data_IF_437879331666
#
_entry.id   IF_437879331666
#
_cell.length_a   1.000
_cell.length_b   1.000
_cell.length_c   1.000
_cell.angle_alpha   90.00
_cell.angle_beta   90.00
_cell.angle_gamma   90.00
#
_symmetry.space_group_name_H-M   'P 1'
#
loop_
_entity.id
_entity.type
_entity.pdbx_description
1 polymer ?
#
# COMPACT_ATOMS: atom_id res chain seq x y z
N UNK A 1 14.01 -5.08 39.04
CA UNK A 1 13.05 -5.24 38.08
C UNK A 1 13.88 -4.41 36.51
N UNK A 2 14.48 -4.11 35.83
CA UNK A 2 15.14 -3.03 34.55
C UNK A 2 13.60 -2.62 34.33
N UNK A 3 12.78 -1.10 34.48
CA UNK A 3 12.09 -1.04 33.73
C UNK A 3 12.35 0.10 32.51
N UNK A 4 11.52 -0.65 31.46
CA UNK A 4 11.43 -0.07 30.23
C UNK A 4 11.10 1.21 30.11
N UNK A 5 11.81 2.24 29.81
CA UNK A 5 10.97 3.66 29.55
C UNK A 5 10.59 3.98 28.30
N UNK A 6 9.66 4.54 28.36
CA UNK A 6 9.16 5.07 26.76
C UNK A 6 10.15 5.55 26.01
N UNK A 7 10.93 6.42 27.06
CA UNK A 7 12.00 7.21 26.28
C UNK A 7 13.13 6.11 25.58
N UNK A 8 13.33 4.91 26.13
CA UNK A 8 14.17 4.13 25.53
C UNK A 8 13.28 3.62 24.29
N UNK A 9 12.01 3.44 24.28
CA UNK A 9 11.19 2.59 23.05
C UNK A 9 11.32 3.50 22.13
N UNK A 10 11.18 5.17 22.14
CA UNK A 10 11.42 6.35 21.59
C UNK A 10 12.80 5.96 20.61
N UNK A 11 13.30 6.28 21.58
CA UNK A 11 15.12 6.25 20.82
C UNK A 11 14.97 4.93 19.81
N UNK A 12 14.81 3.77 20.02
CA UNK A 12 15.11 2.96 19.14
C UNK A 12 14.10 2.24 18.08
N UNK A 13 12.68 2.67 17.86
CA UNK A 13 12.07 3.25 16.90
C UNK A 13 13.02 4.04 16.36
N UNK A 14 13.10 5.56 16.66
CA UNK A 14 14.13 6.54 15.29
C UNK A 14 14.97 5.88 14.96
N UNK A 15 16.01 4.98 15.67
CA UNK A 15 17.11 4.33 15.43
C UNK A 15 16.72 3.03 13.91
N UNK A 16 15.65 2.76 14.02
CA UNK A 16 15.30 1.73 13.00
C UNK A 16 14.48 2.71 12.17
N UNK A 17 13.78 3.82 12.27
CA UNK A 17 13.25 4.63 10.98
C UNK A 17 14.06 5.61 10.57
N UNK A 18 15.19 6.19 11.20
CA UNK A 18 16.35 7.07 10.13
C UNK A 18 17.43 6.18 9.64
N UNK A 19 17.53 4.88 9.79
CA UNK A 19 18.39 3.56 9.55
C UNK A 19 19.49 4.11 10.30
N UNK A 20 20.02 4.52 11.39
CA UNK A 20 21.18 4.62 12.21
C UNK A 20 21.04 5.35 13.22
N UNK A 21 21.95 5.34 14.03
CA UNK A 21 22.29 5.97 15.27
C UNK A 21 22.71 7.21 15.32
N UNK A 22 23.40 7.61 14.54
CA UNK A 22 24.04 9.26 14.25
C UNK A 22 22.56 9.70 13.85
N UNK A 23 22.02 9.44 13.02
CA UNK A 23 20.23 10.07 12.27
C UNK A 23 19.53 10.24 13.13
N UNK A 24 19.54 9.04 13.85
CA UNK A 24 18.12 8.96 14.78
C UNK A 24 19.11 10.20 16.03
N UNK A 25 20.38 10.80 16.32
CA UNK A 25 20.61 11.72 17.54
C UNK A 25 20.51 12.72 17.01
N UNK A 26 20.71 13.14 15.35
CA UNK A 26 20.70 14.21 14.83
C UNK A 26 19.31 14.79 15.40
N UNK A 27 18.27 13.87 14.98
CA UNK A 27 16.78 14.00 14.57
C UNK A 27 15.75 14.21 15.91
N UNK A 28 16.55 13.73 17.28
CA UNK A 28 15.84 13.53 18.68
C UNK A 28 16.76 14.88 19.77
N UNK A 29 17.92 15.35 18.74
CA UNK A 29 18.83 16.32 19.08
C UNK A 29 19.81 15.86 20.50
N UNK A 30 20.31 14.62 20.11
CA UNK A 30 20.72 14.01 21.18
C UNK A 30 22.15 13.84 20.75
N UNK A 31 23.15 13.72 21.36
CA UNK A 31 24.34 13.14 20.75
C UNK A 31 24.28 11.35 20.67
N UNK A 32 25.21 10.92 20.15
CA UNK A 32 24.83 9.79 19.55
C UNK A 32 25.90 8.90 20.34
N UNK A 33 26.20 9.35 22.04
CA UNK A 33 26.28 7.98 23.05
C UNK A 33 25.56 8.11 24.16
N UNK A 34 24.71 9.20 23.45
CA UNK A 34 23.25 9.07 24.52
C UNK A 34 22.46 8.32 23.78
N UNK A 35 22.25 8.39 22.56
CA UNK A 35 21.41 6.80 21.92
C UNK A 35 21.87 5.88 21.84
N UNK A 36 23.27 5.53 22.02
CA UNK A 36 23.94 4.26 22.21
C UNK A 36 23.52 3.87 23.44
N UNK A 37 23.66 4.73 24.71
CA UNK A 37 23.33 4.37 26.18
C UNK A 37 21.96 4.02 26.39
N UNK A 38 21.25 4.63 25.50
CA UNK A 38 19.64 3.82 25.42
C UNK A 38 19.54 2.40 25.11
N UNK A 39 20.01 2.62 23.84
CA UNK A 39 19.87 1.10 23.16
C UNK A 39 20.35 0.33 24.01
N UNK A 40 21.53 0.41 24.62
CA UNK A 40 22.38 -0.69 25.84
C UNK A 40 21.18 -1.15 26.41
N UNK A 41 20.70 0.21 27.59
CA UNK A 41 19.72 0.13 28.95
C UNK A 41 18.39 -0.83 28.52
N UNK A 42 18.15 -0.79 26.96
CA UNK A 42 16.82 -1.26 26.98
C UNK A 42 17.02 -2.93 26.18
N UNK A 43 18.05 -2.65 25.66
CA UNK A 43 18.72 -4.62 25.08
C UNK A 43 18.89 -5.26 26.63
N UNK A 44 19.49 -4.34 27.66
CA UNK A 44 19.96 -5.20 28.90
C UNK A 44 18.43 -5.11 29.64
N UNK A 45 17.72 -4.48 29.51
CA UNK A 45 16.04 -4.22 30.26
C UNK A 45 15.33 -5.98 29.90
N UNK A 46 15.60 -5.68 28.38
CA UNK A 46 14.92 -6.71 27.82
C UNK A 46 15.89 -8.45 27.70
N UNK A 47 16.98 -8.50 27.89
CA UNK A 47 17.60 -9.74 28.14
C UNK A 47 18.31 -10.18 26.51
N UNK A 48 17.99 -9.22 25.72
CA UNK A 48 18.72 -9.47 24.06
C UNK A 48 18.80 -8.30 23.00
N UNK A 49 19.91 -8.77 22.61
CA UNK A 49 20.71 -7.65 21.25
C UNK A 49 19.55 -7.27 20.79
N UNK A 50 19.26 -6.43 20.10
CA UNK A 50 18.04 -5.66 19.23
C UNK A 50 18.76 -5.27 17.54
N UNK A 51 19.74 -5.33 17.64
CA UNK A 51 20.57 -4.66 16.69
C UNK A 51 21.50 -5.99 16.31
N UNK A 52 22.18 -5.48 15.04
CA UNK A 52 23.26 -6.78 15.05
C UNK A 52 24.42 -5.66 14.85
N UNK A 53 25.57 -6.41 15.35
CA UNK A 53 26.45 -5.55 15.62
C UNK A 53 27.35 -5.69 14.51
N UNK A 54 27.51 -5.25 13.29
CA UNK A 54 28.04 -4.97 12.34
C UNK A 54 28.73 -3.63 11.80
N UNK A 55 30.38 -3.82 11.35
CA UNK A 55 30.91 -2.72 10.47
C UNK A 55 30.38 -1.80 9.73
N UNK A 56 29.19 -2.12 8.98
CA UNK A 56 28.65 -1.86 7.79
C UNK A 56 27.34 -0.54 7.98
N UNK A 57 27.62 0.46 7.09
CA UNK A 57 27.22 1.59 7.60
C UNK A 57 25.24 1.67 7.56
N UNK A 58 24.47 0.22 7.45
CA UNK A 58 23.53 0.37 7.65
C UNK A 58 23.20 -0.78 9.39
N UNK A 59 22.49 0.54 9.83
CA UNK A 59 21.38 -0.60 11.19
C UNK A 59 20.57 -1.88 10.60
N UNK A 60 20.60 -3.07 11.36
CA UNK A 60 19.91 -4.15 10.94
C UNK A 60 19.19 -4.74 12.11
N UNK A 61 17.85 -4.89 12.34
CA UNK A 61 17.82 -5.55 13.39
C UNK A 61 17.96 -6.74 13.69
N UNK A 62 18.43 -7.58 14.54
CA UNK A 62 17.90 -8.97 15.40
C UNK A 62 16.64 -9.83 14.74
N UNK A 63 16.19 -11.02 15.05
CA UNK A 63 15.05 -11.26 15.07
C UNK A 63 14.21 -10.70 16.11
N UNK A 64 14.66 -10.78 17.29
CA UNK A 64 14.34 -10.04 18.41
C UNK A 64 14.04 -8.49 18.38
N UNK A 65 15.03 -7.91 17.37
CA UNK A 65 14.84 -6.66 17.21
C UNK A 65 13.11 -6.47 16.84
N UNK A 66 13.07 -7.22 15.50
CA UNK A 66 12.21 -7.06 14.45
C UNK A 66 10.58 -7.39 15.53
N UNK A 67 10.54 -8.30 16.49
CA UNK A 67 9.30 -8.54 17.09
C UNK A 67 9.56 -7.32 18.03
N UNK A 68 10.33 -6.75 18.99
CA UNK A 68 10.01 -5.75 19.50
C UNK A 68 10.07 -4.38 18.81
N UNK A 69 10.06 -4.16 17.87
CA UNK A 69 9.52 -3.23 16.79
C UNK A 69 8.23 -2.23 16.70
N UNK A 70 7.56 -3.42 16.23
CA UNK A 70 6.01 -3.30 16.16
C UNK A 70 5.13 -2.89 17.62
N UNK A 71 5.56 -3.59 18.61
CA UNK A 71 5.21 -3.23 19.96
C UNK A 71 5.30 -2.04 20.47
N UNK A 72 7.05 -1.79 20.62
CA UNK A 72 7.47 0.02 20.91
C UNK A 72 6.93 0.93 20.29
N UNK A 73 6.45 1.06 18.89
CA UNK A 73 5.67 1.50 17.92
C UNK A 73 3.93 2.23 18.61
N UNK A 74 3.85 0.73 18.81
CA UNK A 74 2.10 0.86 18.97
C UNK A 74 2.59 1.07 20.86
N UNK A 75 2.94 0.85 21.55
CA UNK A 75 3.30 2.14 23.00
C UNK A 75 2.91 3.57 22.78
N UNK A 76 4.31 3.52 21.68
CA UNK A 76 4.21 5.16 22.19
C UNK A 76 3.09 5.69 20.84
N UNK A 77 2.72 5.45 20.28
CA UNK A 77 1.21 5.33 19.38
C UNK A 77 -0.09 5.73 20.39
N UNK A 78 -0.16 4.44 21.25
CA UNK A 78 -1.13 4.97 22.44
C UNK A 78 -0.96 5.93 23.61
N UNK A 79 0.56 6.06 23.68
CA UNK A 79 0.54 7.33 24.58
C UNK A 79 0.61 8.43 23.52
N UNK A 80 0.85 8.65 22.26
CA UNK A 80 0.34 9.67 22.06
C UNK A 80 -1.41 9.94 21.93
N UNK A 81 -1.91 9.24 21.78
CA UNK A 81 -3.61 8.85 21.75
C UNK A 81 -3.71 9.36 23.62
N UNK A 82 -3.43 8.95 24.10
CA UNK A 82 -3.40 9.57 25.55
C UNK A 82 -3.48 10.81 25.80
N UNK A 83 -2.82 11.56 25.41
CA UNK A 83 -2.37 12.80 25.11
C UNK A 83 -3.40 14.06 24.59
N UNK A 84 -4.12 13.38 23.53
CA UNK A 84 -5.17 13.64 22.85
C UNK A 84 -6.42 13.43 23.09
N UNK A 85 -6.36 12.79 24.19
CA UNK A 85 -8.08 12.72 24.81
C UNK A 85 -8.33 13.32 24.97
N UNK A 86 -7.79 14.57 25.87
CA UNK A 86 -8.63 15.91 26.72
C UNK A 86 -8.24 17.09 25.94
N UNK A 87 -7.28 17.34 24.91
CA UNK A 87 -6.62 17.89 23.71
C UNK A 87 -8.16 18.87 22.70
N UNK A 88 -8.46 19.48 22.66
CA UNK A 88 -9.01 19.97 21.73
C UNK A 88 -8.77 19.62 20.03
N UNK A 89 -10.03 19.84 19.62
CA UNK A 89 -9.58 19.08 18.33
C UNK A 89 -8.87 18.95 17.18
N UNK A 90 -8.27 20.27 17.24
CA UNK A 90 -6.79 20.43 16.58
C UNK A 90 -5.55 20.19 16.80
N UNK A 91 -5.16 19.57 17.81
CA UNK A 91 -4.44 18.83 18.31
C UNK A 91 -4.59 17.41 17.98
N UNK A 92 -5.54 16.40 18.08
CA UNK A 92 -5.46 15.16 17.52
C UNK A 92 -4.85 14.63 16.52
N UNK A 93 -3.80 13.47 16.85
CA UNK A 93 -2.58 13.06 15.96
C UNK A 93 -3.70 12.44 14.24
N UNK A 94 -2.67 13.01 13.40
CA UNK A 94 -3.58 12.61 11.96
C UNK A 94 -3.15 10.70 11.96
N UNK A 95 -4.44 10.20 11.35
CA UNK A 95 -4.70 8.94 11.54
C UNK A 95 -3.78 8.45 10.23
N UNK A 96 -2.59 7.64 10.74
CA UNK A 96 -1.76 6.89 9.64
C UNK A 96 -2.50 6.13 8.75
N UNK A 97 -2.34 6.07 7.14
CA UNK A 97 -3.27 5.21 6.63
C UNK A 97 -2.29 4.68 5.33
N UNK A 98 -2.27 3.36 5.02
CA UNK A 98 -1.38 2.85 3.60
C UNK A 98 -2.13 2.66 2.70
N UNK A 99 -1.36 2.80 1.41
CA UNK A 99 -2.34 2.45 0.45
C UNK A 99 -1.41 1.54 -0.65
N UNK A 100 -1.72 0.58 -1.50
CA UNK A 100 -1.15 0.42 -2.67
C UNK A 100 -1.26 1.12 -3.93
N UNK A 101 -0.37 1.00 -4.97
CA UNK A 101 -1.04 2.27 -5.90
C UNK A 101 -2.28 2.33 -6.13
N UNK A 102 -2.47 1.49 -6.92
CA UNK A 102 -4.22 1.64 -7.82
C UNK A 102 -5.12 1.86 -6.41
N UNK A 103 -5.40 1.79 -5.33
CA UNK A 103 -6.72 2.16 -4.05
C UNK A 103 -5.93 3.54 -3.85
N UNK A 104 -4.86 3.48 -3.62
CA UNK A 104 -4.29 4.65 -2.76
C UNK A 104 -4.53 5.98 -4.45
N UNK A 105 -4.56 5.26 -5.61
CA UNK A 105 -4.32 6.76 -6.09
C UNK A 105 -5.99 7.28 -7.13
N UNK A 106 -6.66 6.06 -7.22
CA UNK A 106 -7.86 6.17 -7.65
C UNK A 106 -9.20 5.67 -6.82
N UNK A 107 -8.94 5.28 -5.62
CA UNK A 107 -10.11 4.81 -5.06
C UNK A 107 -10.19 5.15 -3.61
N UNK A 108 -9.38 5.35 -2.79
CA UNK A 108 -9.12 6.07 -1.33
C UNK A 108 -9.33 7.57 -1.20
N UNK A 109 -8.77 7.80 -2.20
CA UNK A 109 -9.15 9.47 -2.14
C UNK A 109 -10.57 10.08 -2.62
N UNK A 110 -11.60 9.22 -2.84
CA UNK A 110 -12.87 9.38 -3.16
C UNK A 110 -13.73 9.23 -1.63
N UNK A 111 -13.24 7.68 -1.24
CA UNK A 111 -13.65 7.49 0.21
C UNK A 111 -13.05 8.06 1.30
N UNK A 112 -12.21 9.04 1.16
CA UNK A 112 -11.88 9.90 2.11
C UNK A 112 -12.49 11.04 2.23
N UNK A 113 -12.66 11.81 0.88
CA UNK A 113 -13.11 13.09 0.76
C UNK A 113 -14.90 12.92 1.07
N UNK A 114 -15.30 11.90 0.84
CA UNK A 114 -16.46 11.47 1.63
C UNK A 114 -16.63 11.05 3.03
N UNK A 115 -16.12 10.53 3.90
CA UNK A 115 -15.89 10.53 5.17
C UNK A 115 -15.27 11.96 6.08
N UNK A 116 -14.69 12.57 5.35
CA UNK A 116 -14.35 13.85 5.58
C UNK A 116 -15.62 14.79 6.06
N UNK A 117 -16.84 14.55 4.52
CA UNK A 117 -17.78 15.24 4.90
C UNK A 117 -18.63 14.90 6.47
N UNK A 118 -18.40 13.99 6.70
CA UNK A 118 -19.34 13.46 8.25
C UNK A 118 -17.87 13.54 9.06
N UNK A 119 -16.79 13.25 9.07
CA UNK A 119 -16.37 14.05 10.36
C UNK A 119 -15.20 14.87 9.97
N UNK A 120 -15.11 16.13 9.73
CA UNK A 120 -14.45 16.95 9.45
C UNK A 120 -13.34 17.75 10.38
N UNK A 121 -13.46 17.16 11.51
CA UNK A 121 -12.00 17.26 12.08
C UNK A 121 -11.11 16.13 11.60
N UNK A 122 -11.46 15.10 11.06
CA UNK A 122 -10.66 14.00 10.64
C UNK A 122 -9.37 14.26 10.12
N UNK A 123 -7.91 14.42 10.54
CA UNK A 123 -7.09 14.64 10.17
C UNK A 123 -6.13 12.67 9.60
N UNK A 124 -5.71 12.83 8.55
CA UNK A 124 -4.78 11.66 8.26
C UNK A 124 -3.46 11.82 7.49
N UNK A 125 -3.00 11.25 7.29
CA UNK A 125 -1.49 11.10 6.34
C UNK A 125 -1.90 9.68 5.90
N UNK A 126 -1.75 9.22 4.06
CA UNK A 126 -2.05 8.23 3.10
C UNK A 126 -0.30 8.44 2.92
N UNK A 127 0.27 7.13 2.91
CA UNK A 127 1.69 6.70 2.46
C UNK A 127 1.07 5.37 1.22
N UNK A 128 1.54 5.74 0.65
CA UNK A 128 2.12 4.48 -0.36
C UNK A 128 3.11 3.97 -0.70
N UNK A 129 2.78 2.71 -1.18
CA UNK A 129 3.50 1.70 -1.67
C UNK A 129 3.16 0.75 -2.50
N UNK A 130 3.98 -0.39 -2.77
CA UNK A 130 2.99 -1.63 -3.28
C UNK A 130 2.46 -2.28 -2.03
N UNK A 131 1.79 -3.83 -2.59
CA UNK A 131 0.78 -4.33 -1.40
C UNK A 131 1.42 -4.96 -0.27
N UNK A 132 3.08 -5.26 -0.65
CA UNK A 132 3.83 -5.96 0.23
C UNK A 132 4.35 -4.88 1.45
N UNK A 133 4.68 -3.74 0.77
CA UNK A 133 5.24 -2.54 1.63
C UNK A 133 4.10 -2.11 2.42
N UNK A 134 2.84 -2.20 2.20
CA UNK A 134 2.18 -1.71 3.12
C UNK A 134 1.59 -2.34 3.89
N UNK A 135 2.01 -3.77 3.77
CA UNK A 135 1.79 -5.36 4.99
C UNK A 135 2.78 -5.25 5.97
N UNK A 136 3.55 -4.36 5.15
CA UNK A 136 4.66 -4.35 6.45
C UNK A 136 4.89 -2.79 7.07
N UNK A 137 3.96 -2.13 6.57
CA UNK A 137 3.80 -1.14 7.46
C UNK A 137 2.83 -1.21 8.34
N UNK A 138 1.57 -2.14 8.10
CA UNK A 138 0.60 -2.23 9.11
C UNK A 138 1.33 -3.06 9.81
N UNK A 139 1.83 -3.95 9.70
CA UNK A 139 2.66 -5.20 10.84
C UNK A 139 3.50 -4.37 11.67
N UNK A 140 4.34 -3.25 11.22
CA UNK A 140 5.69 -2.38 12.25
C UNK A 140 4.61 -1.45 12.82
N UNK A 141 3.21 -1.46 12.98
CA UNK A 141 2.51 0.11 13.61
C UNK A 141 2.50 1.42 12.85
N UNK A 142 3.25 1.55 11.60
CA UNK A 142 3.26 2.83 10.99
C UNK A 142 2.07 3.47 10.13
N UNK A 143 0.77 2.25 10.41
CA UNK A 143 -0.04 2.19 9.82
C UNK A 143 -1.12 1.68 10.60
N UNK A 144 -2.31 2.29 11.19
CA UNK A 144 -3.34 1.83 11.68
C UNK A 144 -4.35 0.99 10.61
N UNK A 145 -4.01 1.01 9.31
CA UNK A 145 -5.49 0.89 8.21
C UNK A 145 -4.66 1.04 6.62
N UNK A 146 -5.32 -0.09 6.53
CA UNK A 146 -4.56 -0.02 4.85
C UNK A 146 -5.53 -0.55 3.88
N UNK A 147 -5.15 -0.80 2.36
CA UNK A 147 -5.55 -0.65 1.39
C UNK A 147 -4.86 -1.27 0.20
N UNK A 148 -4.93 -2.81 0.11
CA UNK A 148 -4.12 -3.54 -0.62
C UNK A 148 -4.78 -4.12 -1.78
N UNK A 149 -4.32 -4.82 -2.91
CA UNK A 149 -5.08 -5.06 -4.02
C UNK A 149 -4.56 -6.66 -4.05
N UNK A 150 -3.55 -7.11 -3.28
CA UNK A 150 -3.30 -8.51 -3.19
C UNK A 150 -3.07 -8.54 -1.80
N UNK A 151 -3.78 -9.98 -1.54
CA UNK A 151 -3.45 -10.93 0.17
C UNK A 151 -1.89 -11.95 0.19
N UNK A 152 -1.60 -11.24 1.34
CA UNK A 152 -0.33 -11.63 1.61
C UNK A 152 0.10 -12.56 2.92
N UNK A 153 -0.94 -12.08 4.06
CA UNK A 153 -0.95 -13.08 5.13
C UNK A 153 -2.12 -12.94 6.14
N UNK A 154 -3.08 -14.10 5.87
CA UNK A 154 -4.40 -14.09 6.41
C UNK A 154 -4.39 -14.72 7.48
N UNK A 155 -3.84 -15.00 8.35
CA UNK A 155 -3.38 -15.61 9.73
C UNK A 155 -3.41 -14.61 10.32
N UNK A 156 -2.75 -13.45 10.19
CA UNK A 156 -2.44 -12.01 10.92
C UNK A 156 -3.49 -10.56 10.72
N UNK A 157 -4.07 -10.89 9.73
CA UNK A 157 -4.62 -10.00 9.03
C UNK A 157 -5.94 -10.14 8.86
N UNK A 158 -6.93 -8.82 8.71
CA UNK A 158 -8.37 -8.75 8.73
C UNK A 158 -8.30 -8.47 7.04
N UNK A 159 -8.89 -8.93 6.15
CA UNK A 159 -9.72 -8.60 5.18
C UNK A 159 -10.38 -8.43 4.49
N UNK A 160 -11.32 -7.22 4.70
CA UNK A 160 -12.59 -6.86 4.25
C UNK A 160 -12.70 -5.96 2.85
N UNK A 161 -13.42 -7.22 1.92
CA UNK A 161 -13.33 -6.56 0.50
C UNK A 161 -13.99 -5.72 0.40
N UNK A 162 -13.68 -4.69 -0.18
CA UNK A 162 -13.96 -3.45 -0.40
C UNK A 162 -14.41 -2.55 -1.80
N UNK A 163 -13.52 -3.51 -2.88
CA UNK A 163 -13.56 -3.14 -4.35
C UNK A 163 -13.73 -4.10 -5.29
N UNK A 164 -14.82 -4.32 -6.01
CA UNK A 164 -14.38 -5.29 -7.55
C UNK A 164 -13.47 -4.60 -8.54
N UNK A 165 -12.05 -4.40 -8.79
CA UNK A 165 -11.33 -3.63 -9.23
C UNK A 165 -11.36 -5.03 -10.94
N UNK A 166 -11.37 -4.64 -12.08
CA UNK A 166 -12.04 -5.05 -13.03
C UNK A 166 -10.71 -4.74 -13.62
N UNK A 167 -9.34 -5.45 -14.49
CA UNK A 167 -8.16 -5.30 -15.04
C UNK A 167 -8.49 -5.75 -16.90
N UNK A 168 -8.05 -4.06 -17.53
CA UNK A 168 -8.35 -4.30 -18.77
C UNK A 168 -6.91 -4.12 -19.11
N UNK A 169 -6.78 -4.66 -20.67
CA UNK A 169 -5.50 -4.70 -21.51
C UNK A 169 -6.08 -2.95 -22.45
N UNK A 170 -4.74 -2.04 -22.57
CA UNK A 170 -4.69 -0.75 -22.71
C UNK A 170 -4.10 -0.72 -23.78
N UNK A 171 -4.38 0.16 -24.68
CA UNK A 171 -3.76 0.08 -25.92
C UNK A 171 -3.88 1.60 -26.40
N UNK A 172 -2.86 2.22 -27.46
CA UNK A 172 -3.56 3.45 -27.94
C UNK A 172 -4.35 3.62 -28.75
N UNK A 173 -5.54 4.89 -28.55
CA UNK A 173 -6.40 4.88 -29.94
C UNK A 173 -6.11 5.05 -31.37
N UNK A 174 -5.43 4.01 -32.35
CA UNK A 174 -5.49 4.29 -33.36
C UNK A 174 -6.36 3.51 -34.25
N UNK A 175 -6.46 3.51 -35.41
CA UNK A 175 -6.64 2.53 -36.46
C UNK A 175 -6.47 1.14 -36.14
N UNK A 176 -5.11 0.58 -36.08
CA UNK A 176 -5.17 -0.57 -35.79
C UNK A 176 -5.67 -1.07 -34.86
N UNK A 177 -5.52 -0.82 -33.21
CA UNK A 177 -6.57 -0.99 -32.28
C UNK A 177 -8.02 -1.30 -32.70
N UNK A 178 -8.43 -0.02 -33.14
CA UNK A 178 -9.56 0.31 -33.40
C UNK A 178 -10.32 -0.80 -34.32
N UNK A 179 -10.14 -1.25 -35.13
CA UNK A 179 -10.01 -2.54 -36.11
C UNK A 179 -10.71 -3.52 -35.69
N UNK A 180 -9.19 -4.07 -34.40
CA UNK A 180 -9.03 -5.00 -33.99
C UNK A 180 -10.45 -5.33 -32.32
N UNK A 181 -10.66 -4.01 -32.19
CA UNK A 181 -12.03 -3.99 -31.08
C UNK A 181 -12.99 -4.27 -31.19
N UNK A 182 -13.87 -3.73 -32.92
CA UNK A 182 -14.92 -4.24 -33.76
C UNK A 182 -14.47 -5.23 -34.21
N UNK A 183 -13.49 -6.08 -34.10
CA UNK A 183 -13.75 -7.14 -34.76
C UNK A 183 -13.94 -8.28 -33.37
N UNK A 184 -13.81 -7.73 -32.22
CA UNK A 184 -14.09 -8.78 -30.88
C UNK A 184 -12.70 -9.15 -30.68
N UNK A 185 -11.28 -8.56 -31.12
CA UNK A 185 -10.63 -9.20 -30.46
C UNK A 185 -10.40 -9.05 -29.28
N UNK A 186 -10.01 -10.26 -27.90
CA UNK A 186 -9.47 -10.22 -26.78
C UNK A 186 -8.56 -9.65 -26.38
N UNK A 187 -7.92 -9.12 -24.83
CA UNK A 187 -6.97 -8.43 -24.57
C UNK A 187 -5.76 -9.28 -24.77
N UNK A 188 -5.97 -10.83 -24.67
CA UNK A 188 -5.34 -12.18 -24.31
C UNK A 188 -4.42 -12.32 -25.57
N UNK A 189 -5.23 -11.67 -26.50
CA UNK A 189 -4.34 -11.71 -28.01
C UNK A 189 -3.42 -11.42 -28.06
N UNK A 190 -3.74 -10.39 -27.88
CA UNK A 190 -2.50 -8.69 -27.63
C UNK A 190 -1.77 -8.68 -27.03
N UNK A 191 -1.65 -9.47 -25.73
CA UNK A 191 -0.77 -9.66 -24.58
C UNK A 191 0.37 -10.60 -24.93
N UNK A 192 0.27 -11.25 -26.30
CA UNK A 192 1.40 -12.44 -26.79
C UNK A 192 1.43 -11.89 -28.06
N UNK A 193 1.25 -11.28 -28.76
CA UNK A 193 1.44 -10.54 -29.76
C UNK A 193 1.86 -9.19 -29.99
N UNK A 194 1.55 -8.48 -29.32
CA UNK A 194 2.22 -6.64 -29.08
C UNK A 194 3.17 -6.54 -27.91
N UNK A 195 3.84 -5.83 -28.62
CA UNK A 195 5.40 -5.45 -27.48
C UNK A 195 4.38 -4.91 -25.79
N UNK A 196 4.75 -5.45 -24.55
CA UNK A 196 4.11 -5.17 -23.62
C UNK A 196 5.01 -4.35 -22.45
N UNK A 197 4.11 -3.91 -22.18
CA UNK A 197 4.53 -2.76 -20.84
C UNK A 197 4.00 -3.35 -19.65
N UNK A 198 5.07 -3.84 -18.80
CA UNK A 198 4.72 -4.66 -17.73
C UNK A 198 4.84 -3.13 -16.40
N UNK A 199 4.32 -4.06 -15.24
CA UNK A 199 3.90 -3.82 -13.92
C UNK A 199 5.61 -3.84 -13.35
N UNK A 200 5.94 -3.69 -12.45
CA UNK A 200 6.40 -4.14 -11.06
C UNK A 200 6.33 -5.58 -10.33
N UNK A 201 7.34 -6.28 -10.11
CA UNK A 201 6.50 -7.51 -9.44
C UNK A 201 6.73 -7.61 -8.15
N UNK A 202 6.00 -7.73 -8.22
CA UNK A 202 4.91 -8.02 -6.44
C UNK A 202 3.58 -6.96 -6.29
N UNK A 203 3.01 -6.31 -7.89
CA UNK A 203 2.13 -5.22 -7.48
C UNK A 203 0.75 -6.30 -7.73
N UNK A 204 -0.23 -5.89 -6.76
CA UNK A 204 -1.31 -6.47 -7.11
C UNK A 204 -2.05 -6.55 -8.86
N UNK A 205 -1.36 -5.85 -9.83
CA UNK A 205 -1.72 -5.85 -11.09
C UNK A 205 -0.93 -7.41 -11.85
N UNK A 206 0.08 -7.04 -11.43
CA UNK A 206 0.79 -8.43 -12.14
C UNK A 206 1.09 -9.48 -11.23
N UNK A 207 0.48 -10.00 -10.10
CA UNK A 207 0.37 -10.83 -9.46
C UNK A 207 -0.97 -11.63 -10.09
N UNK A 208 -2.17 -10.67 -10.69
CA UNK A 208 -3.32 -11.01 -10.97
C UNK A 208 -2.97 -11.83 -12.37
N UNK A 209 -2.40 -10.56 -13.66
CA UNK A 209 -2.16 -10.93 -14.73
C UNK A 209 -1.18 -12.64 -14.63
N UNK A 210 -0.28 -12.53 -13.83
CA UNK A 210 0.58 -13.80 -13.65
C UNK A 210 -0.44 -14.92 -13.55
N UNK A 211 -1.18 -14.63 -12.42
CA UNK A 211 -2.32 -15.84 -11.88
C UNK A 211 -2.97 -16.03 -12.98
N UNK A 212 -3.38 -15.21 -14.00
CA UNK A 212 -4.54 -15.75 -14.84
C UNK A 212 -3.74 -16.28 -15.84
N UNK A 213 -2.08 -16.17 -16.22
CA UNK A 213 -1.42 -16.79 -17.53
C UNK A 213 -1.13 -18.25 -16.83
N UNK A 214 -1.24 -18.35 -16.10
CA UNK A 214 -0.72 -19.72 -15.44
C UNK A 214 -1.88 -20.56 -15.33
N UNK A 215 -3.19 -19.86 -15.43
CA UNK A 215 -4.84 -20.83 -15.85
C UNK A 215 -4.75 -21.40 -17.61
N UNK A 216 -4.24 -20.51 -17.68
CA UNK A 216 -3.98 -20.80 -19.55
C UNK A 216 -3.07 -21.34 -19.56
N UNK A 217 -1.97 -22.01 -18.72
CA UNK A 217 -0.31 -22.88 -19.21
C UNK A 217 0.82 -21.70 -19.73
N UNK A 218 0.24 -20.34 -19.35
CA UNK A 218 1.27 -19.24 -20.18
C UNK A 218 1.88 -19.31 -19.15
N UNK A 219 3.49 -18.44 -18.96
CA UNK A 219 3.93 -17.53 -18.41
C UNK A 219 4.56 -16.27 -18.79
N UNK A 220 4.73 -15.40 -17.53
CA UNK A 220 5.27 -14.03 -18.39
C UNK A 220 6.09 -14.05 -19.08
N UNK A 221 7.54 -14.96 -19.16
CA UNK A 221 8.55 -15.21 -19.75
C UNK A 221 7.92 -15.08 -21.38
N UNK A 222 6.70 -15.31 -22.06
CA UNK A 222 6.17 -15.67 -23.25
C UNK A 222 6.04 -14.23 -23.59
N UNK A 223 5.45 -13.13 -23.19
CA UNK A 223 5.09 -11.97 -22.98
C UNK A 223 6.47 -11.20 -23.72
N UNK A 224 6.09 -10.50 -24.69
CA UNK A 224 7.28 -9.80 -25.54
C UNK A 224 7.51 -8.28 -24.66
N UNK A 225 8.05 -8.30 -23.45
CA UNK A 225 8.05 -7.28 -21.81
C UNK A 225 9.00 -6.06 -23.08
N UNK A 226 8.98 -4.90 -23.36
CA UNK A 226 9.92 -4.10 -23.86
C UNK A 226 9.91 -3.24 -22.31
N UNK A 227 9.74 -2.80 -21.49
CA UNK A 227 9.33 -2.29 -20.41
C UNK A 227 9.05 -2.85 -19.11
N UNK A 228 9.34 -2.09 -18.10
CA UNK A 228 8.60 -2.82 -16.30
C UNK A 228 9.14 -1.50 -15.82
N UNK A 229 7.74 -1.16 -15.42
CA UNK A 229 7.66 0.67 -14.62
C UNK A 229 6.17 0.23 -13.55
N UNK A 230 6.70 1.09 -12.64
CA UNK A 230 5.90 1.02 -11.47
C UNK A 230 4.74 2.14 -11.05
N UNK A 231 4.88 2.60 -11.99
CA UNK A 231 4.09 3.86 -11.70
C UNK A 231 2.78 3.60 -13.07
N UNK A 232 1.50 3.60 -12.85
CA UNK A 232 0.47 3.06 -13.62
C UNK A 232 0.34 4.41 -14.46
N UNK A 233 0.60 5.90 -14.23
CA UNK A 233 0.50 7.22 -14.71
C UNK A 233 2.10 6.94 -15.83
N UNK A 234 2.98 6.93 -15.47
CA UNK A 234 3.69 6.59 -16.51
C UNK A 234 3.78 5.58 -17.54
N UNK A 235 3.23 4.23 -17.15
CA UNK A 235 2.63 3.38 -18.08
C UNK A 235 1.57 4.02 -18.79
N UNK A 236 0.90 4.51 -18.71
CA UNK A 236 -0.76 5.18 -19.71
C UNK A 236 -0.05 6.15 -20.71
N UNK A 237 1.16 6.96 -19.87
CA UNK A 237 2.33 8.05 -21.31
C UNK A 237 2.91 6.78 -21.91
N UNK A 238 3.46 6.00 -21.75
CA UNK A 238 3.96 4.97 -22.81
C UNK A 238 3.10 4.50 -23.48
N UNK A 239 1.84 3.65 -23.25
CA UNK A 239 0.72 3.40 -23.90
C UNK A 239 0.31 4.33 -24.72
N UNK A 240 0.02 5.88 -24.35
CA UNK A 240 -0.33 6.67 -25.64
C UNK A 240 0.65 7.15 -26.46
N UNK A 241 1.94 7.14 -25.97
CA UNK A 241 3.15 7.35 -26.84
C UNK A 241 3.16 6.27 -27.91
N UNK A 242 2.57 5.16 -27.72
CA UNK A 242 2.52 4.11 -28.94
C UNK A 242 3.72 3.05 -28.72
N UNK A 243 4.49 2.55 -26.91
CA UNK A 243 5.80 2.17 -26.94
C UNK A 243 5.09 0.59 -27.27
N UNK A 244 3.57 0.14 -26.29
CA UNK A 244 3.03 -1.07 -26.50
C UNK A 244 1.69 -1.38 -26.05
N UNK A 245 1.38 -2.30 -25.45
CA UNK A 245 0.22 -2.47 -24.98
C UNK A 245 0.68 -2.78 -23.26
N UNK A 246 -0.57 -2.60 -22.20
CA UNK A 246 -0.36 -2.60 -20.91
C UNK A 246 -1.84 -3.36 -20.20
N UNK A 247 -1.82 -3.88 -19.23
CA UNK A 247 -2.82 -4.55 -18.71
C UNK A 247 -2.52 -3.29 -17.14
N UNK A 248 -3.85 -3.03 -17.00
CA UNK A 248 -3.86 -2.02 -15.84
C UNK A 248 -5.74 -2.19 -15.16
N UNK A 249 -5.74 -1.45 -14.21
CA UNK A 249 -6.65 -1.56 -13.66
C UNK A 249 -7.79 -0.55 -14.23
N UNK A 250 -9.07 -0.73 -14.43
CA UNK A 250 -10.09 -0.09 -15.53
C UNK A 250 -10.50 1.09 -14.66
N UNK A 251 -10.37 1.52 -13.31
CA UNK A 251 -10.12 2.88 -13.04
C UNK A 251 -9.46 3.91 -13.30
N UNK A 252 -7.65 3.05 -13.58
CA UNK A 252 -6.99 4.01 -13.85
C UNK A 252 -6.54 4.69 -15.33
N UNK A 253 -7.43 3.63 -16.18
CA UNK A 253 -7.64 4.30 -17.63
C UNK A 253 -9.15 4.85 -18.15
N UNK A 254 -9.76 4.78 -17.11
CA UNK A 254 -11.21 5.46 -17.12
C UNK A 254 -11.12 6.54 -18.02
N UNK A 255 -10.40 7.80 -17.90
CA UNK A 255 -10.09 9.01 -18.42
C UNK A 255 -10.15 9.12 -19.84
N UNK A 256 -8.65 8.16 -19.54
CA UNK A 256 -8.03 8.24 -21.26
C UNK A 256 -8.95 7.59 -22.13
N UNK A 257 -9.49 6.38 -21.59
CA UNK A 257 -11.05 5.94 -22.52
C UNK A 257 -11.98 7.08 -22.82
N UNK A 258 -12.49 7.76 -21.32
CA UNK A 258 -13.68 8.78 -21.99
C UNK A 258 -12.81 9.52 -22.91
N UNK A 259 -11.98 10.33 -22.80
CA UNK A 259 -11.37 11.01 -23.36
C UNK A 259 -10.87 10.61 -24.95
N UNK A 260 -10.98 9.45 -24.74
CA UNK A 260 -10.59 8.61 -26.37
C UNK A 260 -9.16 8.75 -26.64
N UNK A 261 -8.19 8.81 -25.72
CA UNK A 261 -6.70 8.60 -25.84
C UNK A 261 -6.27 7.44 -26.06
N UNK A 262 -7.13 6.30 -25.21
CA UNK A 262 -6.72 5.11 -25.29
C UNK A 262 -8.27 4.10 -25.95
N UNK A 263 -7.61 3.10 -25.66
CA UNK A 263 -8.52 1.81 -25.77
C UNK A 263 -8.87 0.50 -24.98
N UNK A 264 -9.72 0.42 -24.16
CA UNK A 264 -9.65 -0.85 -23.35
C UNK A 264 -9.87 -1.42 -23.76
N UNK A 265 -9.24 -3.17 -23.66
CA UNK A 265 -10.04 -4.26 -24.04
C UNK A 265 -10.28 -5.32 -23.01
N UNK A 266 -11.62 -5.73 -22.69
CA UNK A 266 -11.09 -6.95 -22.04
C UNK A 266 -10.36 -7.96 -22.20
N UNK A 267 -9.68 -8.62 -21.24
CA UNK A 267 -8.47 -9.85 -21.10
C UNK A 267 -9.09 -10.67 -21.69
N UNK A 268 -10.18 -11.31 -21.23
CA UNK A 268 -11.07 -12.63 -21.99
C UNK A 268 -12.52 -12.56 -22.02
N UNK A 269 -13.37 -13.49 -22.11
CA UNK A 269 -14.91 -13.54 -21.93
C UNK A 269 -15.19 -13.36 -20.63
N UNK A 270 -14.68 -14.34 -19.72
CA UNK A 270 -14.58 -13.53 -18.52
C UNK A 270 -13.85 -11.98 -18.00
N UNK A 271 -14.55 -11.26 -17.40
CA UNK A 271 -13.88 -10.34 -16.74
C UNK A 271 -12.76 -9.85 -16.04
N UNK A 272 -11.07 -9.95 -15.92
CA UNK A 272 -10.33 -10.05 -15.09
C UNK A 272 -10.40 -9.39 -13.82
N UNK A 273 -10.73 -9.81 -12.80
CA UNK A 273 -11.07 -9.08 -11.70
C UNK A 273 -9.83 -9.56 -10.38
N UNK A 274 -9.84 -7.99 -9.36
CA UNK A 274 -9.13 -8.47 -8.01
C UNK A 274 -10.12 -7.93 -7.47
N UNK A 275 -9.58 -8.00 -6.23
CA UNK A 275 -10.58 -7.38 -5.21
C UNK A 275 -9.76 -6.76 -4.46
N UNK A 276 -10.06 -5.45 -4.29
CA UNK A 276 -9.19 -4.47 -3.45
C UNK A 276 -10.07 -4.59 -1.98
N UNK A 277 -8.93 -4.80 -0.79
CA UNK A 277 -9.18 -4.92 0.56
C UNK A 277 -8.83 -3.84 0.91
N UNK A 278 -9.85 -3.19 2.52
CA UNK A 278 -9.45 -2.79 3.76
C UNK A 278 -9.31 -3.58 4.47
N UNK A 279 -7.75 -3.33 4.86
CA UNK A 279 -6.77 -4.30 5.85
C UNK A 279 -6.39 -3.64 7.34
N UNK A 280 -6.57 -4.16 8.23
CA UNK A 280 -6.66 -3.75 9.57
C UNK A 280 -5.86 -4.85 10.81
N UNK A 281 -4.68 -5.04 11.64
CA UNK A 281 -4.20 -6.36 12.06
C UNK A 281 -5.40 -7.00 13.35
N UNK A 282 -5.44 -8.22 13.26
CA UNK A 282 -6.19 -8.56 14.07
C UNK A 282 -5.92 -8.71 15.31
N UNK A 283 -5.21 -8.41 15.79
CA UNK A 283 -4.40 -8.22 17.50
C UNK A 283 -4.69 -6.48 17.38
N UNK A 284 -4.65 -5.62 16.87
CA UNK A 284 -5.23 -4.18 17.27
C UNK A 284 -5.85 -4.02 17.58
N UNK A 285 -5.60 -2.79 18.50
CA UNK A 285 -7.01 -1.98 19.24
C UNK A 285 -6.97 -0.93 18.60
N UNK A 286 -8.20 -0.57 17.14
CA UNK A 286 -8.09 0.48 16.77
C UNK A 286 -8.44 2.00 17.61
N UNK A 287 -8.11 3.22 17.04
CA UNK A 287 -8.37 4.06 18.04
C UNK A 287 -10.13 4.21 18.00
N UNK A 288 -11.02 5.40 18.51
CA UNK A 288 -12.19 5.78 17.69
C UNK A 288 -12.16 6.24 16.50
N UNK A 289 -11.34 7.12 16.14
CA UNK A 289 -11.32 7.72 14.91
C UNK A 289 -10.87 6.96 13.90
N UNK A 290 -10.24 5.61 14.31
CA UNK A 290 -9.91 4.65 12.68
C UNK A 290 -11.06 3.93 12.73
N UNK A 291 -11.92 3.06 13.96
CA UNK A 291 -13.07 2.51 14.58
C UNK A 291 -14.08 3.11 13.13
N UNK A 292 -14.80 4.29 13.51
CA UNK A 292 -15.04 5.00 12.88
C UNK A 292 -14.93 5.34 11.20
N UNK A 293 -13.75 5.29 10.73
CA UNK A 293 -13.59 5.18 9.35
C UNK A 293 -13.82 4.06 9.06
N UNK A 294 -13.21 2.92 9.40
CA UNK A 294 -13.57 1.39 9.23
C UNK A 294 -14.68 0.87 9.30
N UNK A 295 -15.78 1.32 9.88
CA UNK A 295 -17.28 1.19 9.90
C UNK A 295 -17.64 1.86 8.66
N UNK A 296 -16.87 2.99 8.58
CA UNK A 296 -17.83 3.88 7.56
C UNK A 296 -17.58 3.06 6.27
N UNK A 297 -16.42 2.41 5.94
CA UNK A 297 -16.42 2.34 4.46
C UNK A 297 -16.93 0.18 4.49
N UNK A 298 -16.85 -0.06 6.00
CA UNK A 298 -17.80 -0.98 5.87
C UNK A 298 -19.26 -1.38 5.26
N UNK A 299 -20.21 0.06 5.41
CA UNK A 299 -21.23 0.13 5.84
C UNK A 299 -21.76 0.09 4.34
N UNK A 300 -23.08 -0.86 4.34
CA UNK A 300 -23.61 -1.46 2.78
C UNK A 300 -23.95 0.10 2.09
N UNK A 301 -24.37 1.26 2.50
CA UNK A 301 -24.93 2.27 1.61
C UNK A 301 -23.43 2.72 0.78
N UNK A 302 -22.66 2.08 0.63
CA UNK A 302 -21.43 2.56 -0.47
C UNK A 302 -20.99 1.55 -1.44
N UNK A 303 -21.17 0.46 -1.64
CA UNK A 303 -21.41 0.03 -2.36
C UNK A 303 -21.91 0.66 -3.74
N UNK A 304 -23.23 1.17 -3.24
CA UNK A 304 -24.05 1.58 -4.11
C UNK A 304 -23.50 3.07 -4.94
N UNK A 305 -22.78 3.86 -3.94
CA UNK A 305 -22.31 5.08 -4.58
C UNK A 305 -20.88 4.90 -5.59
N UNK A 306 -20.54 4.14 -5.75
CA UNK A 306 -18.96 3.56 -6.15
C UNK A 306 -19.35 3.16 -7.38
N UNK A 307 -20.56 2.65 -7.20
CA UNK A 307 -21.09 1.61 -8.51
C UNK A 307 -22.07 2.94 -9.48
N UNK A 308 -22.07 3.74 -9.18
CA UNK A 308 -23.14 4.94 -9.98
C UNK A 308 -22.89 5.92 -10.33
N UNK A 309 -21.28 5.88 -10.08
CA UNK A 309 -20.29 7.22 -10.50
C UNK A 309 -19.70 6.78 -11.49
N UNK A 310 -19.58 5.48 -11.67
CA UNK A 310 -18.92 4.71 -12.93
C UNK A 310 -19.59 4.35 -14.15
#
# INVERSE_FOLDING_TARGET
MNDISLKQLEIFVAVVEYGGFTRAAEELFFNQSTVSAHISLLEQALGKELFVRSNRRHVRLTKEGEQVYPIARRILNDCAALRTLFSDADSAPAVALGASTVPGQYLVPGYLAAFLKREPEFRYSLRRGDSEQVHRMLKSGQIAVGFVGAVSEPENVDYFPLYDDRLVLAALNNEHYRMLRERGVYGRELLLEEPFVSREEGSGTDTSLQNYLRTLGLSHDMLHVVARVDDPEAIKQMVSGGVGVAVLSALAVEQEVQNGTLLAFEIDKSALKRTIYLITLKSQQLSRMEQKLVDFLKSPHRRKRAEAQN
#
